data_IF_089649375978
#
_entry.id   IF_089649375978
#
_cell.length_a   1.000
_cell.length_b   1.000
_cell.length_c   1.000
_cell.angle_alpha   90.00
_cell.angle_beta   90.00
_cell.angle_gamma   90.00
#
_symmetry.space_group_name_H-M   'P 1'
#
loop_
_entity.id
_entity.type
_entity.pdbx_description
1 polymer ?
#
# COMPACT_ATOMS: atom_id res chain seq x y z
N UNK A 1 -6.81 -1.10 -6.58
CA UNK A 1 -6.03 -1.44 -5.85
C UNK A 1 -4.28 -1.21 -6.46
N UNK A 2 -3.77 -1.56 -5.51
CA UNK A 2 -2.26 -1.67 -6.08
C UNK A 2 -1.92 -2.96 -5.63
N UNK A 3 -1.21 -3.81 -6.53
CA UNK A 3 -0.62 -4.85 -5.64
C UNK A 3 1.11 -5.10 -5.74
N UNK A 4 1.78 -5.88 -4.99
CA UNK A 4 2.82 -6.14 -4.30
C UNK A 4 3.57 -7.23 -5.11
N UNK A 5 4.35 -7.25 -5.92
CA UNK A 5 5.00 -8.59 -6.83
C UNK A 5 6.96 -7.92 -6.65
N UNK A 6 7.44 -8.93 -6.70
CA UNK A 6 9.26 -9.00 -6.70
C UNK A 6 9.90 -8.96 -7.74
N UNK A 7 9.20 -10.27 -8.27
CA UNK A 7 10.29 -11.13 -9.47
C UNK A 7 9.35 -10.43 -10.96
N UNK A 8 9.88 -10.12 -11.95
CA UNK A 8 9.39 -10.04 -13.24
C UNK A 8 9.39 -8.59 -13.75
N UNK A 9 8.98 -8.80 -14.53
CA UNK A 9 7.87 -7.19 -15.22
C UNK A 9 6.45 -6.74 -14.56
N UNK A 10 6.87 -5.93 -13.37
CA UNK A 10 5.88 -5.58 -13.01
C UNK A 10 5.92 -4.15 -12.53
N UNK A 11 4.60 -3.27 -11.98
CA UNK A 11 5.03 -2.12 -11.59
C UNK A 11 5.16 -1.54 -10.48
N UNK A 12 4.83 -2.66 -9.22
CA UNK A 12 4.83 -2.54 -8.01
C UNK A 12 4.92 -3.17 -7.15
N UNK A 13 6.41 -2.57 -6.59
CA UNK A 13 6.92 -3.95 -5.36
C UNK A 13 6.96 -3.10 -3.86
N UNK A 14 6.57 -1.82 -4.01
CA UNK A 14 6.14 -0.76 -3.23
C UNK A 14 4.79 -0.47 -3.05
N UNK A 15 3.74 -1.16 -2.48
CA UNK A 15 2.55 -0.34 -3.10
C UNK A 15 2.30 0.87 -2.01
N UNK A 16 2.55 1.44 -0.85
CA UNK A 16 3.20 2.44 0.17
C UNK A 16 3.41 3.28 -0.95
N UNK A 17 4.28 3.62 -1.79
CA UNK A 17 5.07 4.52 -2.46
C UNK A 17 3.88 5.00 -3.67
N UNK A 18 3.24 4.05 -4.59
CA UNK A 18 2.60 3.98 -5.49
C UNK A 18 1.27 4.60 -4.97
N UNK A 19 0.50 3.93 -4.13
CA UNK A 19 -0.57 4.46 -3.20
C UNK A 19 -0.49 6.18 -2.68
N UNK A 20 0.81 6.33 -2.11
CA UNK A 20 1.00 7.79 -1.39
C UNK A 20 1.21 8.75 -2.70
N UNK A 21 1.88 8.42 -3.85
CA UNK A 21 1.43 9.49 -4.98
C UNK A 21 -0.34 9.37 -5.65
N UNK A 22 -0.36 8.86 -5.59
CA UNK A 22 -3.00 8.70 -5.47
C UNK A 22 -2.72 9.22 -4.36
N UNK A 23 -2.87 9.26 -3.02
CA UNK A 23 -3.29 9.85 -1.71
C UNK A 23 -3.34 11.28 -2.38
N UNK A 24 -1.71 11.66 -2.76
CA UNK A 24 -1.60 13.61 -2.66
C UNK A 24 -2.32 14.04 -4.07
N UNK A 25 -3.08 13.16 -5.41
CA UNK A 25 -3.73 13.75 -6.14
C UNK A 25 -4.71 13.17 -6.13
N UNK A 26 -5.90 12.67 -4.81
CA UNK A 26 -6.84 12.27 -5.32
C UNK A 26 -8.13 12.35 -3.71
N UNK A 27 -8.97 13.20 -3.49
CA UNK A 27 -9.50 13.59 -2.30
C UNK A 27 -10.82 12.35 -2.19
N UNK A 28 -11.27 11.32 -2.98
CA UNK A 28 -12.44 10.68 -2.75
C UNK A 28 -11.95 9.33 -3.02
N UNK A 29 -11.37 9.02 -3.51
CA UNK A 29 -11.85 7.03 -3.56
C UNK A 29 -10.89 6.71 -2.96
N UNK A 30 -11.00 5.48 -2.66
CA UNK A 30 -10.51 4.31 -1.58
C UNK A 30 -9.29 4.29 -2.13
N UNK A 31 -8.59 3.82 -1.03
CA UNK A 31 -6.76 3.18 -1.89
C UNK A 31 -6.69 1.68 -1.12
N UNK A 32 -6.30 1.14 -2.08
CA UNK A 32 -6.81 -0.71 -1.80
C UNK A 32 -4.75 -1.40 -2.05
N UNK A 33 -4.46 -1.75 -1.21
CA UNK A 33 -3.87 -3.10 -1.22
C UNK A 33 -4.33 -4.39 -2.04
N UNK A 34 -3.73 -4.89 -3.18
CA UNK A 34 -4.27 -5.96 -3.42
C UNK A 34 -3.60 -7.21 -4.37
N UNK A 35 -2.29 -7.53 -2.88
CA UNK A 35 -2.41 -7.45 -1.62
C UNK A 35 -1.15 -6.80 -0.88
N UNK A 36 -0.49 -6.79 0.13
CA UNK A 36 0.18 -6.53 1.20
C UNK A 36 0.67 -7.86 1.45
N UNK A 37 2.30 -7.97 1.10
CA UNK A 37 2.63 -9.47 1.19
C UNK A 37 3.55 -9.26 2.53
N UNK A 38 2.63 -9.59 3.68
CA UNK A 38 3.10 -8.94 4.62
C UNK A 38 3.93 -10.31 5.68
N UNK A 39 4.21 -11.52 5.23
CA UNK A 39 4.78 -12.73 5.49
C UNK A 39 6.10 -12.08 5.18
N UNK A 40 6.57 -11.18 4.52
CA UNK A 40 8.33 -10.84 4.35
C UNK A 40 8.40 -9.54 4.81
N UNK A 41 7.73 -9.02 5.16
CA UNK A 41 8.16 -7.68 5.73
C UNK A 41 8.15 -7.40 7.14
N UNK A 42 8.99 -6.58 7.67
CA UNK A 42 9.01 -6.32 8.73
C UNK A 42 7.76 -5.65 9.35
N UNK A 43 7.07 -6.09 10.60
CA UNK A 43 6.00 -5.59 11.02
C UNK A 43 5.56 -4.54 11.73
N UNK A 44 7.08 -3.98 12.09
CA UNK A 44 6.69 -2.62 12.53
C UNK A 44 6.61 -1.28 11.54
N UNK A 45 7.40 -1.65 10.26
CA UNK A 45 7.69 -1.05 9.27
C UNK A 45 6.54 -0.89 8.68
N UNK A 46 5.74 -1.70 8.47
CA UNK A 46 4.09 -2.11 7.91
C UNK A 46 3.04 -1.24 8.44
N UNK A 47 3.57 -1.27 10.00
CA UNK A 47 2.39 -0.68 11.04
C UNK A 47 2.95 0.95 10.53
N UNK A 48 4.21 1.42 10.65
CA UNK A 48 4.87 2.86 10.42
C UNK A 48 3.86 3.46 9.19
N UNK A 49 4.36 2.53 8.46
CA UNK A 49 4.25 3.25 6.82
C UNK A 49 2.95 2.87 6.07
N UNK A 50 1.97 2.24 6.73
CA UNK A 50 0.32 1.85 6.30
C UNK A 50 0.00 3.15 7.07
N UNK A 51 0.31 3.70 8.24
CA UNK A 51 -0.37 4.23 9.80
C UNK A 51 0.14 5.62 9.26
N UNK A 52 1.10 6.27 8.30
CA UNK A 52 1.69 7.16 7.61
C UNK A 52 0.58 7.45 6.68
N UNK A 53 0.47 6.31 5.37
CA UNK A 53 0.00 6.73 4.10
C UNK A 53 -1.68 7.39 4.58
N UNK A 54 -2.31 6.53 5.82
CA UNK A 54 -3.30 6.77 5.93
C UNK A 54 -3.71 7.97 6.74
N UNK A 55 -3.18 8.61 6.95
CA UNK A 55 -3.06 10.19 7.23
C UNK A 55 -3.34 10.80 5.85
N UNK A 56 -2.13 10.74 4.88
CA UNK A 56 -1.67 11.51 4.01
C UNK A 56 -2.79 10.83 2.85
N UNK A 57 -3.88 9.88 3.35
CA UNK A 57 -4.89 9.31 2.76
C UNK A 57 -6.56 9.64 2.77
N UNK A 58 -6.13 10.60 4.28
CA UNK A 58 -7.51 11.12 5.29
C UNK A 58 -8.23 9.91 5.36
N UNK A 59 -7.68 8.91 6.11
CA UNK A 59 -8.29 7.63 6.33
C UNK A 59 -9.26 6.65 5.16
N UNK A 60 -9.01 6.82 3.96
CA UNK A 60 -9.59 6.48 3.05
C UNK A 60 -8.09 5.08 2.44
N UNK A 61 -7.51 4.69 3.38
CA UNK A 61 -6.65 3.65 2.87
C UNK A 61 -7.40 2.49 3.72
N UNK A 62 -7.45 1.64 2.79
CA UNK A 62 -7.60 -0.09 3.18
C UNK A 62 -6.52 -0.89 2.86
N UNK A 63 -5.56 -1.66 4.20
CA UNK A 63 -4.82 -2.58 3.92
C UNK A 63 -5.56 -4.14 3.46
N UNK A 64 -5.16 -5.06 2.38
CA UNK A 64 -5.62 -6.16 2.35
C UNK A 64 -4.02 -6.82 2.55
N UNK A 65 -3.72 -7.75 3.40
CA UNK A 65 -3.08 -8.65 3.49
C UNK A 65 -3.17 -9.81 3.22
N UNK A 66 -2.42 -10.44 1.57
CA UNK A 66 -2.33 -11.79 1.60
C UNK A 66 -0.27 -12.40 1.04
N UNK A 67 -1.16 -13.61 0.51
CA UNK A 67 0.27 -14.49 0.58
C UNK A 67 1.17 -14.31 -0.54
N UNK A 68 0.16 -13.36 -1.15
CA UNK A 68 0.90 -13.40 -2.94
C UNK A 68 0.58 -14.22 -3.98
#
# INVERSE_FOLDING_TARGET
AVGERHAGAFLSSSPTVVLGAIAARTERIKLLTGVTVLAILDPVRVAEDYATLDQLAAGRLELVIGKG
#
